data_IF_483756799647
#
_entry.id   IF_483756799647
#
_cell.length_a   1.000
_cell.length_b   1.000
_cell.length_c   1.000
_cell.angle_alpha   90.00
_cell.angle_beta   90.00
_cell.angle_gamma   90.00
#
_symmetry.space_group_name_H-M   'P 1'
#
loop_
_entity.id
_entity.type
_entity.pdbx_description
1 polymer ?
#
# COMPACT_ATOMS: atom_id res chain seq x y z
N UNK A 1 -16.23 1.12 7.02
CA UNK A 1 -16.57 -0.28 6.65
C UNK A 1 -16.00 -0.68 5.69
N UNK A 2 -14.98 -1.93 6.00
CA UNK A 2 -14.53 -2.66 5.53
C UNK A 2 -13.46 -3.71 5.82
N UNK A 3 -12.94 -4.59 6.83
CA UNK A 3 -12.15 -5.35 7.41
C UNK A 3 -12.08 -6.29 6.19
N UNK A 4 -10.66 -6.48 5.90
CA UNK A 4 -10.09 -7.92 5.43
C UNK A 4 -8.69 -8.46 6.36
N UNK A 5 -8.90 -9.74 6.37
CA UNK A 5 -7.67 -10.06 7.02
C UNK A 5 -6.96 -10.54 5.81
N UNK A 6 -5.41 -11.11 6.31
CA UNK A 6 -4.24 -11.57 5.47
C UNK A 6 -3.93 -12.42 6.75
N UNK A 7 -4.31 -13.46 6.57
CA UNK A 7 -3.45 -14.64 7.36
C UNK A 7 -1.97 -14.83 6.33
N UNK A 8 -0.59 -14.63 6.95
CA UNK A 8 0.49 -14.82 6.99
C UNK A 8 0.90 -16.26 7.84
N UNK A 9 1.27 -17.23 7.20
CA UNK A 9 2.04 -18.23 8.06
C UNK A 9 3.58 -17.75 8.63
N UNK A 10 3.77 -18.07 9.67
CA UNK A 10 5.24 -18.03 10.11
C UNK A 10 5.27 -18.94 11.11
N UNK A 11 6.07 -19.98 10.74
CA UNK A 11 6.78 -20.99 11.69
C UNK A 11 7.49 -20.73 12.82
N UNK A 12 7.48 -20.45 13.92
CA UNK A 12 7.97 -19.86 14.89
C UNK A 12 7.93 -20.77 16.84
N UNK A 13 8.41 -21.94 16.52
CA UNK A 13 9.10 -22.84 17.59
C UNK A 13 9.09 -21.99 18.86
N UNK A 14 7.92 -21.43 19.58
CA UNK A 14 8.10 -20.92 21.10
C UNK A 14 6.68 -22.20 21.71
N UNK A 15 7.12 -22.31 23.07
CA UNK A 15 6.04 -23.21 23.63
C UNK A 15 4.54 -23.02 23.42
N UNK A 16 4.16 -23.94 22.98
CA UNK A 16 2.73 -23.88 22.56
C UNK A 16 1.65 -23.22 24.00
N UNK A 17 1.07 -22.56 23.77
CA UNK A 17 -0.03 -22.06 25.18
C UNK A 17 -1.03 -22.97 25.03
N UNK A 18 -1.22 -24.11 25.93
CA UNK A 18 -2.54 -24.93 25.93
C UNK A 18 -3.32 -23.91 25.52
N UNK A 19 -4.46 -23.88 24.62
CA UNK A 19 -5.55 -23.49 24.51
C UNK A 19 -6.18 -24.08 25.59
N UNK A 20 -6.35 -23.73 26.89
CA UNK A 20 -7.65 -24.12 27.62
C UNK A 20 -8.87 -22.95 27.43
N UNK A 21 -9.69 -22.83 26.55
CA UNK A 21 -10.64 -22.40 26.01
C UNK A 21 -11.89 -22.58 27.23
N UNK A 22 -11.63 -21.97 28.42
CA UNK A 22 -12.47 -21.99 29.77
C UNK A 22 -12.76 -20.17 28.78
N UNK A 23 -13.69 -20.02 28.37
CA UNK A 23 -14.17 -19.00 27.98
C UNK A 23 -15.30 -18.11 29.00
N UNK A 24 -14.61 -17.77 29.80
CA UNK A 24 -15.12 -16.65 31.26
C UNK A 24 -16.85 -17.20 31.27
N UNK A 25 -16.88 -18.24 32.39
CA UNK A 25 -18.04 -18.23 33.35
C UNK A 25 -18.24 -17.05 34.05
N UNK A 26 -19.08 -16.56 33.11
CA UNK A 26 -19.64 -14.75 34.36
C UNK A 26 -20.76 -15.27 35.04
N UNK A 27 -20.07 -15.87 36.07
CA UNK A 27 -20.75 -16.72 37.25
C UNK A 27 -19.46 -15.88 38.41
N UNK A 28 -19.74 -14.67 38.98
CA UNK A 28 -19.25 -14.58 39.71
C UNK A 28 -18.95 -15.19 41.04
N UNK A 29 -17.55 -15.76 41.20
CA UNK A 29 -17.44 -17.28 42.10
C UNK A 29 -17.72 -16.68 43.42
N UNK A 30 -18.75 -16.30 44.32
CA UNK A 30 -19.15 -16.31 45.03
C UNK A 30 -17.87 -16.99 46.14
N UNK A 31 -16.99 -16.37 46.38
CA UNK A 31 -16.15 -17.36 47.18
C UNK A 31 -16.66 -17.32 48.65
N UNK A 32 -17.60 -16.67 49.17
CA UNK A 32 -18.42 -16.89 50.34
C UNK A 32 -18.66 -18.43 50.48
N UNK A 33 -19.28 -18.79 48.99
CA UNK A 33 -20.08 -19.97 48.72
C UNK A 33 -19.44 -21.50 48.67
N UNK A 34 -17.67 -21.26 48.87
CA UNK A 34 -16.86 -22.46 48.83
C UNK A 34 -16.43 -22.67 50.49
N UNK A 35 -16.96 -21.53 51.53
CA UNK A 35 -16.66 -21.77 52.75
C UNK A 35 -17.07 -22.98 53.41
N UNK A 36 -16.02 -24.30 53.34
CA UNK A 36 -17.22 -25.39 54.19
C UNK A 36 -16.55 -25.21 55.77
N UNK A 37 -17.64 -25.04 56.24
CA UNK A 37 -17.67 -24.45 57.63
C UNK A 37 -17.29 -25.48 58.34
N UNK A 38 -17.79 -27.17 57.87
CA UNK A 38 -17.07 -28.38 58.48
C UNK A 38 -15.16 -28.41 59.19
N UNK A 39 -14.80 -27.81 58.35
CA UNK A 39 -13.36 -28.22 58.04
C UNK A 39 -13.01 -27.44 59.02
N UNK A 40 -13.41 -26.23 59.42
CA UNK A 40 -13.33 -25.10 60.31
C UNK A 40 -13.55 -25.47 61.72
N UNK A 41 -14.94 -25.93 61.58
CA UNK A 41 -15.67 -26.60 62.84
C UNK A 41 -14.88 -27.96 63.41
N UNK A 42 -13.92 -28.35 62.29
CA UNK A 42 -13.55 -29.88 63.00
C UNK A 42 -11.89 -29.47 63.54
N UNK A 43 -11.09 -28.15 63.19
CA UNK A 43 -10.26 -27.79 63.58
C UNK A 43 -10.44 -26.98 64.92
N UNK A 44 -11.54 -27.28 65.55
CA UNK A 44 -12.16 -26.41 66.56
C UNK A 44 -12.87 -27.21 67.30
N UNK A 45 -12.94 -28.58 67.28
CA UNK A 45 -13.50 -29.61 67.70
C UNK A 45 -12.48 -30.31 68.92
N UNK A 46 -11.54 -30.19 68.47
CA UNK A 46 -10.35 -30.94 69.29
C UNK A 46 -9.64 -30.16 70.53
N UNK A 47 -9.96 -28.62 70.36
CA UNK A 47 -9.48 -27.50 71.54
C UNK A 47 -10.21 -27.99 72.73
N UNK A 48 -10.05 -27.08 73.75
CA UNK A 48 -10.36 -27.34 75.38
C UNK A 48 -11.29 -25.95 75.84
N UNK A 49 -11.98 -25.83 76.33
CA UNK A 49 -12.77 -24.87 76.90
C UNK A 49 -12.07 -23.57 77.24
N UNK A 50 -10.84 -24.06 77.65
CA UNK A 50 -9.84 -22.79 78.03
C UNK A 50 -9.01 -21.89 77.22
N UNK A 51 -9.06 -23.19 76.22
CA UNK A 51 -8.02 -22.95 75.10
C UNK A 51 -8.89 -22.08 73.58
N UNK A 52 -10.01 -22.51 73.78
CA UNK A 52 -11.06 -22.11 73.02
C UNK A 52 -11.25 -20.49 73.42
N UNK A 53 -11.59 -19.99 74.47
CA UNK A 53 -11.71 -18.82 75.78
C UNK A 53 -10.59 -18.30 75.22
N UNK A 54 -9.08 -18.94 75.11
CA UNK A 54 -7.72 -18.26 74.89
C UNK A 54 -7.88 -17.70 73.33
N UNK A 55 -8.39 -19.05 72.47
CA UNK A 55 -8.61 -18.46 71.14
C UNK A 55 -9.43 -17.07 71.01
N UNK A 56 -10.50 -16.87 71.35
CA UNK A 56 -11.34 -15.85 70.97
C UNK A 56 -10.96 -14.29 71.58
N UNK A 57 -10.07 -14.34 72.76
CA UNK A 57 -9.34 -12.99 73.14
C UNK A 57 -7.95 -13.02 72.55
N UNK A 58 -7.52 -13.65 71.33
CA UNK A 58 -6.26 -13.53 70.82
C UNK A 58 -6.58 -13.86 69.39
N UNK A 59 -7.03 -12.14 68.59
CA UNK A 59 -7.27 -12.06 67.21
C UNK A 59 -6.29 -12.41 66.09
N UNK A 60 -5.00 -12.62 66.05
CA UNK A 60 -3.82 -13.27 66.06
C UNK A 60 -4.00 -14.81 65.65
N UNK A 61 -4.04 -15.62 67.12
CA UNK A 61 -3.94 -16.89 66.94
C UNK A 61 -5.11 -17.36 65.75
N UNK A 62 -6.52 -16.42 65.61
CA UNK A 62 -7.81 -16.50 65.34
C UNK A 62 -7.08 -16.77 64.08
N UNK A 63 -6.48 -15.67 63.44
CA UNK A 63 -5.79 -15.23 62.31
C UNK A 63 -5.31 -16.41 61.48
N UNK A 64 -4.05 -16.65 62.38
CA UNK A 64 -3.44 -17.96 61.74
C UNK A 64 -4.02 -19.54 61.46
N UNK A 65 -5.13 -19.69 62.29
CA UNK A 65 -6.43 -20.59 61.99
C UNK A 65 -7.04 -20.23 60.52
N UNK A 66 -7.04 -19.33 60.53
CA UNK A 66 -7.89 -18.98 58.78
C UNK A 66 -7.44 -19.34 58.09
N UNK A 67 -5.62 -18.74 58.40
CA UNK A 67 -4.92 -18.84 57.10
C UNK A 67 -4.50 -20.17 57.33
N UNK A 68 -4.61 -21.23 57.97
CA UNK A 68 -3.89 -22.24 58.00
C UNK A 68 -5.06 -23.34 57.37
N UNK A 69 -6.09 -22.93 57.28
CA UNK A 69 -7.90 -23.09 56.29
C UNK A 69 -7.28 -24.12 55.10
N UNK A 70 -7.54 -24.70 54.28
CA UNK A 70 -6.78 -25.73 53.26
C UNK A 70 -7.52 -24.70 52.09
N UNK A 71 -8.53 -23.88 52.02
CA UNK A 71 -9.38 -23.09 50.99
C UNK A 71 -8.71 -21.59 50.96
N UNK A 72 -8.54 -21.07 52.10
CA UNK A 72 -7.83 -19.76 52.23
C UNK A 72 -6.48 -20.08 52.00
N UNK A 73 -5.96 -21.29 52.44
CA UNK A 73 -3.96 -21.14 51.30
C UNK A 73 -4.83 -21.77 50.08
N UNK A 74 -5.86 -22.45 49.66
CA UNK A 74 -5.94 -22.60 48.37
C UNK A 74 -6.31 -21.20 47.28
N UNK A 75 -6.77 -20.39 48.45
CA UNK A 75 -7.34 -19.17 47.57
C UNK A 75 -6.23 -18.41 47.37
N UNK A 76 -5.38 -18.53 48.73
CA UNK A 76 -3.78 -17.68 48.20
C UNK A 76 -2.80 -18.31 47.08
N UNK A 77 -2.92 -19.07 46.58
CA UNK A 77 -2.01 -19.80 45.79
C UNK A 77 -3.04 -19.64 44.38
N UNK A 78 -4.03 -19.70 44.74
CA UNK A 78 -5.06 -18.98 43.06
C UNK A 78 -4.63 -17.62 43.06
N UNK A 79 -4.43 -16.73 43.52
CA UNK A 79 -4.25 -15.31 43.58
C UNK A 79 -2.49 -15.17 42.88
N UNK A 80 -1.55 -16.12 43.98
CA UNK A 80 -0.48 -16.05 43.55
C UNK A 80 -0.33 -16.72 42.26
N UNK A 81 -0.81 -17.88 41.57
CA UNK A 81 -0.85 -18.37 40.14
C UNK A 81 -0.90 -16.85 39.09
N UNK A 82 -2.43 -16.40 39.89
CA UNK A 82 -3.18 -15.39 38.68
C UNK A 82 -2.27 -13.84 38.56
N UNK A 83 -1.45 -13.80 40.09
CA UNK A 83 -0.76 -12.67 39.64
C UNK A 83 0.50 -13.10 39.38
N UNK A 84 1.26 -13.80 39.30
CA UNK A 84 2.39 -14.45 38.13
C UNK A 84 2.24 -14.17 37.00
N UNK A 85 0.85 -15.19 36.63
CA UNK A 85 0.55 -15.14 34.86
C UNK A 85 0.24 -13.89 34.89
N UNK A 86 -0.65 -13.12 35.24
CA UNK A 86 -0.76 -11.59 34.41
C UNK A 86 0.38 -11.11 34.91
N UNK A 87 1.52 -10.84 35.67
CA UNK A 87 2.81 -10.64 35.60
C UNK A 87 3.64 -10.53 34.40
N UNK A 88 3.55 -12.17 34.13
CA UNK A 88 4.79 -12.73 32.93
C UNK A 88 3.59 -12.30 31.77
N UNK A 89 2.54 -12.00 31.52
CA UNK A 89 2.26 -12.07 30.34
C UNK A 89 1.93 -10.22 30.29
N UNK A 90 2.11 -9.26 31.31
CA UNK A 90 2.18 -7.81 31.07
C UNK A 90 3.84 -7.69 30.44
N UNK A 91 4.55 -8.38 31.04
CA UNK A 91 6.06 -8.30 30.94
C UNK A 91 6.41 -9.11 29.00
N UNK A 92 5.89 -9.78 28.82
CA UNK A 92 5.72 -10.19 27.53
C UNK A 92 5.08 -9.58 26.81
N UNK A 93 3.71 -8.41 27.09
CA UNK A 93 3.35 -7.28 26.20
C UNK A 93 4.04 -6.50 25.89
N UNK A 94 4.60 -6.58 26.99
CA UNK A 94 5.83 -5.10 27.38
C UNK A 94 6.85 -5.15 26.24
N UNK A 95 7.43 -6.58 26.27
CA UNK A 95 8.87 -6.41 25.82
C UNK A 95 7.74 -7.24 23.99
N UNK A 96 7.19 -6.96 23.20
CA UNK A 96 6.60 -7.12 22.39
C UNK A 96 6.55 -5.43 21.53
N UNK A 97 6.03 -4.67 22.67
CA UNK A 97 6.12 -2.68 21.98
C UNK A 97 7.16 -2.66 21.46
N UNK A 98 8.54 -2.40 21.33
CA UNK A 98 9.24 -2.10 20.84
C UNK A 98 9.21 -2.79 19.65
N UNK A 99 9.29 -4.05 19.40
CA UNK A 99 9.34 -4.70 18.00
C UNK A 99 7.85 -3.90 17.21
N UNK A 100 6.94 -3.93 17.91
CA UNK A 100 5.88 -3.41 17.13
C UNK A 100 5.68 -1.91 16.71
N UNK A 101 6.44 -1.21 17.42
CA UNK A 101 6.63 0.46 17.32
C UNK A 101 7.77 0.58 16.08
N UNK A 102 8.66 -0.12 16.34
CA UNK A 102 9.58 -0.48 14.90
C UNK A 102 8.94 -0.46 13.71
N UNK A 103 7.89 -1.55 13.25
CA UNK A 103 7.47 -2.37 12.48
C UNK A 103 6.53 -0.75 11.83
N UNK A 104 5.87 -0.44 12.89
CA UNK A 104 5.03 0.86 12.79
C UNK A 104 5.85 1.80 12.25
N UNK A 105 7.02 2.39 12.59
CA UNK A 105 7.61 3.10 11.86
C UNK A 105 8.16 2.91 10.62
N UNK A 106 8.78 1.67 10.41
CA UNK A 106 9.17 1.19 9.00
C UNK A 106 7.95 1.35 8.16
N UNK A 107 6.50 0.85 8.38
CA UNK A 107 5.96 1.04 7.64
C UNK A 107 5.47 2.37 7.28
N UNK A 108 5.35 3.53 8.20
CA UNK A 108 5.16 5.11 7.93
C UNK A 108 6.37 5.12 7.49
N UNK A 109 7.96 4.79 6.96
CA UNK A 109 8.62 5.09 6.09
C UNK A 109 8.26 4.78 5.16
N UNK A 110 8.21 3.71 4.73
CA UNK A 110 8.37 3.15 3.46
C UNK A 110 7.00 3.80 3.30
N UNK A 111 5.59 4.39 3.65
CA UNK A 111 4.72 4.68 2.75
C UNK A 111 5.05 6.21 2.41
N UNK A 112 5.67 6.80 3.28
CA UNK A 112 6.28 8.12 2.83
C UNK A 112 7.61 8.36 1.98
N UNK A 113 8.39 7.53 1.86
CA UNK A 113 8.55 6.91 0.62
C UNK A 113 8.52 6.71 -0.87
N UNK A 114 7.64 6.22 -0.50
CA UNK A 114 6.30 5.57 -1.83
C UNK A 114 5.57 6.47 -1.98
N UNK A 115 4.83 7.74 -1.39
CA UNK A 115 4.14 8.79 -1.92
C UNK A 115 5.05 10.52 -2.17
N UNK A 116 6.36 10.00 -1.90
CA UNK A 116 7.55 10.86 -2.58
C UNK A 116 7.88 10.34 -4.00
N UNK A 117 8.08 8.98 -3.93
CA UNK A 117 8.42 8.67 -5.05
C UNK A 117 7.20 8.95 -6.33
N UNK A 118 5.71 8.77 -5.52
CA UNK A 118 4.29 8.67 -6.50
C UNK A 118 4.21 10.17 -6.95
N UNK A 119 4.68 11.02 -5.92
CA UNK A 119 4.52 12.70 -6.24
C UNK A 119 5.42 12.81 -7.71
N UNK A 120 7.43 12.98 -7.40
CA UNK A 120 8.18 13.34 -8.43
C UNK A 120 7.78 11.92 -9.53
N UNK A 121 6.81 10.38 -9.58
CA UNK A 121 6.40 10.20 -10.77
C UNK A 121 5.70 10.99 -11.50
N UNK A 122 4.28 11.85 -11.10
CA UNK A 122 3.54 12.61 -11.38
C UNK A 122 4.07 13.76 -12.06
N UNK A 123 5.24 14.52 -10.89
CA UNK A 123 5.59 15.62 -11.72
C UNK A 123 6.53 15.22 -12.94
N UNK A 124 6.88 14.11 -13.19
CA UNK A 124 8.28 13.79 -14.23
C UNK A 124 6.74 13.20 -15.25
N UNK A 125 6.03 12.78 -15.47
CA UNK A 125 4.87 12.24 -16.25
C UNK A 125 4.05 13.73 -16.57
N UNK A 126 4.11 15.05 -15.65
CA UNK A 126 3.46 15.96 -16.41
C UNK A 126 4.22 17.09 -17.45
N UNK A 127 5.78 16.60 -16.61
CA UNK A 127 6.71 17.07 -17.74
C UNK A 127 7.02 16.57 -18.93
N UNK A 128 7.11 15.63 -19.24
CA UNK A 128 6.62 14.26 -20.22
C UNK A 128 5.36 14.72 -20.80
N UNK A 129 4.34 14.61 -20.73
CA UNK A 129 3.35 15.20 -21.19
C UNK A 129 2.96 16.40 -21.97
N UNK A 130 3.56 17.80 -21.19
CA UNK A 130 3.58 18.70 -21.73
C UNK A 130 5.13 18.47 -22.92
N UNK A 131 6.13 18.00 -22.37
CA UNK A 131 7.07 17.85 -23.63
C UNK A 131 6.21 17.19 -25.00
N UNK A 132 6.01 16.09 -24.49
CA UNK A 132 5.32 15.14 -25.95
C UNK A 132 4.31 16.31 -26.56
N UNK A 133 3.41 17.06 -25.58
CA UNK A 133 2.27 17.71 -26.39
C UNK A 133 2.63 18.94 -26.87
N UNK A 134 3.76 19.45 -26.92
CA UNK A 134 4.96 20.29 -28.11
C UNK A 134 5.50 19.78 -29.30
N UNK A 135 5.94 18.61 -28.86
CA UNK A 135 6.37 17.93 -29.81
C UNK A 135 5.48 16.74 -30.43
N UNK A 136 4.36 16.86 -30.54
CA UNK A 136 3.55 16.49 -31.54
C UNK A 136 3.20 16.81 -32.57
N UNK A 137 3.67 16.19 -33.90
CA UNK A 137 3.70 16.47 -35.06
C UNK A 137 2.89 17.55 -35.65
N UNK A 138 1.13 17.11 -35.41
CA UNK A 138 0.22 17.86 -35.42
C UNK A 138 0.38 19.35 -34.69
N UNK A 139 0.61 19.90 -33.43
CA UNK A 139 1.62 20.68 -33.18
C UNK A 139 1.99 22.09 -33.59
N UNK A 140 3.49 20.91 -34.13
CA UNK A 140 4.70 21.80 -34.55
C UNK A 140 4.08 22.10 -36.46
N UNK A 141 2.95 21.89 -37.14
CA UNK A 141 2.50 21.97 -38.10
C UNK A 141 1.86 22.78 -37.86
N UNK A 142 0.89 22.60 -36.92
CA UNK A 142 0.11 24.29 -36.66
C UNK A 142 0.46 25.32 -36.65
N UNK A 143 1.94 24.77 -35.74
CA UNK A 143 2.58 26.34 -35.52
C UNK A 143 3.30 26.81 -36.95
N UNK A 144 3.92 25.52 -37.77
CA UNK A 144 4.33 26.21 -39.35
C UNK A 144 3.86 27.05 -40.09
N UNK A 145 2.35 25.91 -39.97
CA UNK A 145 0.99 27.06 -40.48
C UNK A 145 0.82 28.36 -40.08
N UNK A 146 0.76 28.92 -39.18
CA UNK A 146 0.61 29.84 -38.66
C UNK A 146 2.20 30.71 -39.27
N UNK A 147 3.02 30.55 -38.48
CA UNK A 147 4.51 31.14 -39.21
C UNK A 147 4.26 31.08 -40.05
N UNK A 148 3.55 30.81 -41.25
CA UNK A 148 3.59 30.54 -43.20
C UNK A 148 2.76 31.48 -43.49
N UNK A 149 1.54 31.68 -42.77
CA UNK A 149 0.14 32.67 -42.93
C UNK A 149 1.00 34.12 -42.63
N UNK A 150 1.79 33.85 -41.46
CA UNK A 150 2.32 35.51 -40.60
C UNK A 150 3.23 36.01 -41.77
N UNK A 151 4.00 35.08 -42.17
CA UNK A 151 4.99 35.52 -43.40
C UNK A 151 4.22 36.36 -44.70
N UNK A 152 3.17 35.61 -44.84
CA UNK A 152 2.67 35.90 -46.57
C UNK A 152 1.79 37.32 -45.99
N UNK A 153 1.28 37.55 -44.92
CA UNK A 153 0.62 38.87 -44.65
C UNK A 153 1.81 40.27 -44.57
N UNK A 154 2.80 39.67 -43.72
CA UNK A 154 3.96 40.68 -43.67
C UNK A 154 4.84 40.87 -45.37
N UNK A 155 4.57 40.13 -45.74
CA UNK A 155 4.76 40.08 -47.48
C UNK A 155 3.78 41.00 -48.40
N UNK A 156 2.37 40.94 -48.09
CA UNK A 156 1.23 41.87 -48.55
C UNK A 156 1.26 43.22 -47.60
N UNK A 157 1.31 43.40 -46.37
CA UNK A 157 1.67 44.87 -45.72
C UNK A 157 2.90 45.21 -46.40
N UNK A 158 3.83 44.82 -46.97
CA UNK A 158 4.97 45.51 -48.12
C UNK A 158 4.53 45.75 -48.94
N UNK A 159 3.71 45.28 -49.72
CA UNK A 159 3.01 45.50 -50.95
C UNK A 159 2.30 46.46 -50.76
N UNK A 160 1.03 46.41 -50.18
CA UNK A 160 0.02 47.90 -49.52
C UNK A 160 1.13 48.78 -49.49
N UNK A 161 2.01 48.98 -48.64
CA UNK A 161 2.62 50.13 -47.89
C UNK A 161 3.80 50.81 -49.50
N UNK A 162 4.27 50.04 -50.49
CA UNK A 162 4.86 50.57 -51.67
C UNK A 162 3.67 50.81 -52.44
N UNK A 163 2.41 50.14 -52.63
CA UNK A 163 0.97 51.32 -53.26
C UNK A 163 1.25 52.79 -52.98
N UNK A 164 1.18 52.72 -51.77
CA UNK A 164 0.82 53.82 -50.85
C UNK A 164 1.93 54.87 -51.24
N UNK A 165 3.52 55.07 -51.35
CA UNK A 165 4.55 55.84 -51.32
C UNK A 165 5.39 55.42 -51.65
N UNK A 166 5.97 54.11 -51.99
CA UNK A 166 7.52 52.99 -51.22
C UNK A 166 7.88 53.30 -52.08
N UNK A 167 9.37 53.27 -51.48
CA UNK A 167 10.89 53.37 -52.64
C UNK A 167 11.07 52.39 -53.64
N UNK A 168 11.43 52.03 -54.61
CA UNK A 168 11.27 50.47 -55.53
C UNK A 168 12.58 49.71 -54.94
N UNK A 169 13.78 50.64 -54.86
CA UNK A 169 14.85 49.69 -54.58
C UNK A 169 15.27 48.73 -53.05
N UNK A 170 14.37 49.98 -51.55
CA UNK A 170 13.89 49.64 -50.88
C UNK A 170 12.69 48.26 -50.34
N UNK A 171 11.53 48.72 -51.73
CA UNK A 171 10.73 47.66 -51.73
C UNK A 171 11.54 45.95 -52.38
N UNK A 172 11.87 46.03 -53.19
CA UNK A 172 12.63 45.44 -53.83
C UNK A 172 13.55 43.89 -52.86
N UNK A 173 13.96 44.99 -52.22
CA UNK A 173 15.18 44.63 -51.17
C UNK A 173 14.40 43.40 -50.19
N UNK A 174 12.96 43.88 -49.61
CA UNK A 174 12.73 43.31 -48.08
C UNK A 174 11.45 42.42 -48.98
N UNK A 175 10.75 43.06 -49.95
CA UNK A 175 9.98 42.09 -50.39
C UNK A 175 10.29 40.47 -51.09
N UNK A 176 11.18 40.50 -51.79
CA UNK A 176 11.92 39.60 -52.42
C UNK A 176 12.52 38.30 -51.72
N UNK A 177 13.27 38.95 -50.44
CA UNK A 177 13.46 38.59 -49.53
C UNK A 177 12.15 37.48 -48.71
N UNK A 178 11.01 38.03 -48.32
CA UNK A 178 9.81 37.78 -47.66
C UNK A 178 8.88 37.18 -48.34
N UNK A 179 9.16 37.21 -49.59
CA UNK A 179 8.23 36.84 -50.48
C UNK A 179 8.73 35.53 -50.84
N UNK A 180 10.37 35.23 -50.71
CA UNK A 180 10.98 33.71 -50.77
C UNK A 180 10.78 33.30 -49.64
N UNK A 181 10.75 34.09 -48.45
CA UNK A 181 10.33 32.90 -46.96
C UNK A 181 9.29 32.73 -46.95
N UNK A 182 8.46 33.10 -47.19
CA UNK A 182 6.70 32.98 -47.50
C UNK A 182 6.56 31.76 -48.35
N UNK A 183 7.42 31.44 -49.76
CA UNK A 183 7.22 30.31 -50.31
C UNK A 183 8.12 29.32 -50.26
N UNK A 184 8.92 29.37 -49.26
CA UNK A 184 9.55 27.97 -48.46
C UNK A 184 9.02 27.56 -47.42
N UNK A 185 8.56 28.42 -46.21
CA UNK A 185 7.67 27.78 -45.42
C UNK A 185 6.10 27.35 -45.74
N UNK A 186 5.41 28.01 -46.90
CA UNK A 186 4.50 26.93 -47.37
C UNK A 186 5.35 25.48 -47.70
N UNK A 187 5.87 25.42 -48.66
CA UNK A 187 6.42 24.23 -49.34
C UNK A 187 6.63 23.29 -48.23
N UNK A 188 7.19 23.62 -47.20
CA UNK A 188 7.56 23.08 -46.31
C UNK A 188 6.39 22.78 -45.43
N UNK A 189 5.36 23.50 -44.98
CA UNK A 189 4.12 23.20 -44.79
C UNK A 189 3.52 21.71 -45.47
N UNK A 190 3.51 22.09 -46.56
CA UNK A 190 2.34 21.35 -47.46
C UNK A 190 3.27 19.73 -47.30
N UNK A 191 4.76 20.15 -47.86
CA UNK A 191 5.52 18.36 -47.20
C UNK A 191 5.57 18.12 -45.51
N UNK A 192 5.23 18.84 -45.08
CA UNK A 192 5.16 17.96 -43.35
C UNK A 192 3.75 17.58 -43.40
N UNK A 193 2.99 18.38 -43.80
CA UNK A 193 1.94 17.79 -43.52
C UNK A 193 1.57 16.51 -44.55
N UNK A 194 2.05 16.07 -45.59
CA UNK A 194 1.98 15.14 -46.58
C UNK A 194 2.72 13.98 -46.24
N UNK A 195 3.88 14.06 -45.41
CA UNK A 195 4.55 13.22 -44.21
C UNK A 195 4.00 12.84 -43.09
N UNK A 196 2.59 13.68 -42.78
CA UNK A 196 2.20 12.97 -41.43
C UNK A 196 0.79 12.35 -41.78
N UNK A 197 0.25 12.97 -42.67
CA UNK A 197 -0.99 12.02 -43.41
C UNK A 197 -0.12 10.59 -44.03
N UNK A 198 0.80 10.53 -44.84
CA UNK A 198 0.96 9.92 -45.30
C UNK A 198 1.72 8.38 -44.72
N UNK A 199 2.07 9.09 -43.03
CA UNK A 199 2.77 7.97 -42.20
C UNK A 199 1.04 7.28 -41.72
N UNK A 200 -0.18 7.29 -41.79
CA UNK A 200 -1.19 7.01 -41.57
C UNK A 200 -1.76 5.58 -42.47
N UNK A 201 -0.68 5.53 -43.70
CA UNK A 201 -0.99 4.29 -44.48
C UNK A 201 -0.38 2.74 -44.06
N UNK A 202 -0.57 1.75 -43.37
CA UNK A 202 0.58 0.83 -42.96
C UNK A 202 1.11 0.59 -44.36
N UNK A 203 2.51 0.85 -44.32
CA UNK A 203 3.23 0.13 -45.14
C UNK A 203 3.56 -1.16 -45.16
N UNK A 204 2.92 -1.85 -45.46
CA UNK A 204 3.37 -3.94 -45.67
C UNK A 204 4.50 -3.78 -45.02
N UNK A 205 5.58 -4.36 -44.36
CA UNK A 205 7.00 -4.95 -44.40
C UNK A 205 7.79 -5.98 -45.62
N UNK A 206 7.64 -5.42 -46.43
CA UNK A 206 8.09 -6.68 -47.92
C UNK A 206 9.29 -6.94 -47.35
N UNK A 207 9.46 -7.83 -47.29
CA UNK A 207 10.73 -8.73 -46.65
C UNK A 207 12.22 -7.88 -47.35
N UNK A 208 13.22 -7.88 -46.41
CA UNK A 208 14.46 -8.71 -46.96
C UNK A 208 15.14 -8.44 -45.93
N UNK A 209 15.91 -9.84 -45.52
CA UNK A 209 16.53 -10.07 -44.78
C UNK A 209 17.45 -9.50 -44.39
N UNK A 210 17.41 -9.53 -42.77
CA UNK A 210 18.93 -9.50 -41.79
C UNK A 210 18.30 -10.29 -40.23
N UNK A 211 19.67 -11.12 -40.34
CA UNK A 211 19.45 -11.97 -39.19
C UNK A 211 19.39 -11.23 -37.49
N UNK A 212 18.33 -11.56 -37.03
CA UNK A 212 18.80 -11.51 -35.41
C UNK A 212 18.18 -12.01 -34.92
N UNK A 213 18.82 -13.62 -33.97
CA UNK A 213 17.99 -14.42 -33.37
C UNK A 213 17.25 -13.91 -32.14
N UNK A 214 15.60 -14.32 -32.26
CA UNK A 214 15.14 -13.91 -31.02
C UNK A 214 14.95 -15.49 -30.90
N UNK A 215 15.08 -15.84 -29.56
CA UNK A 215 14.91 -17.40 -28.61
C UNK A 215 13.44 -17.76 -28.83
N UNK A 216 13.80 -18.36 -29.86
CA UNK A 216 11.57 -19.38 -29.67
C UNK A 216 12.14 -20.36 -28.77
N UNK A 217 11.33 -20.31 -27.63
CA UNK A 217 10.99 -21.77 -26.46
C UNK A 217 10.17 -22.78 -27.65
N UNK A 218 10.80 -24.08 -27.58
CA UNK A 218 10.18 -25.32 -28.26
C UNK A 218 8.79 -25.86 -27.88
N UNK A 219 7.41 -25.86 -28.41
CA UNK A 219 6.64 -26.16 -27.87
C UNK A 219 6.15 -27.54 -27.62
N UNK A 220 6.50 -28.71 -26.55
CA UNK A 220 6.85 -29.76 -26.60
C UNK A 220 4.96 -30.08 -26.34
N UNK A 221 4.61 -30.92 -27.29
CA UNK A 221 3.47 -31.69 -27.21
C UNK A 221 3.56 -32.92 -26.36
N UNK A 222 2.88 -32.81 -24.89
CA UNK A 222 2.74 -34.14 -23.75
C UNK A 222 1.76 -33.34 -22.88
N UNK A 223 0.69 -34.05 -22.43
CA UNK A 223 -0.07 -33.58 -20.87
C UNK A 223 0.41 -33.34 -20.12
N UNK A 224 0.82 -32.81 -19.14
CA UNK A 224 1.55 -32.59 -17.75
C UNK A 224 0.08 -33.27 -16.93
N UNK A 225 0.63 -33.61 -15.98
CA UNK A 225 -0.27 -34.69 -14.92
C UNK A 225 -0.97 -33.33 -13.84
N UNK A 226 -2.02 -33.00 -13.76
CA UNK A 226 -2.68 -32.08 -13.05
C UNK A 226 -3.22 -33.55 -11.97
N UNK A 227 -2.85 -32.71 -10.90
CA UNK A 227 -2.94 -33.22 -9.34
C UNK A 227 -4.67 -32.77 -9.17
N UNK A 228 -5.75 -33.97 -9.18
CA UNK A 228 -6.51 -34.11 -9.09
C UNK A 228 -7.08 -34.10 -7.26
N UNK A 229 -7.87 -32.89 -6.79
CA UNK A 229 -8.40 -32.80 -5.82
C UNK A 229 -8.57 -31.26 -5.37
N UNK A 230 -10.09 -30.72 -5.05
CA UNK A 230 -10.41 -29.86 -4.76
C UNK A 230 -10.53 -28.68 -4.89
N UNK A 231 -11.54 -28.15 -5.90
CA UNK A 231 -11.37 -26.62 -6.64
C UNK A 231 -11.43 -25.43 -5.90
N UNK A 232 -10.77 -24.65 -6.24
CA UNK A 232 -11.11 -23.31 -5.66
C UNK A 232 -10.41 -22.57 -7.28
N UNK A 233 -11.25 -21.19 -7.87
CA UNK A 233 -11.18 -21.31 -9.24
C UNK A 233 -9.99 -19.67 -9.23
N UNK A 234 -9.18 -19.60 -10.04
CA UNK A 234 -8.49 -18.42 -10.00
C UNK A 234 -8.95 -17.32 -10.38
N UNK A 235 -9.25 -16.01 -10.35
CA UNK A 235 -10.29 -14.94 -10.13
C UNK A 235 -9.25 -14.66 -11.83
N UNK A 236 -9.82 -14.16 -12.67
CA UNK A 236 -9.69 -13.23 -14.37
C UNK A 236 -9.47 -12.36 -13.83
N UNK A 237 -8.75 -11.24 -14.16
CA UNK A 237 -8.89 -9.85 -14.45
C UNK A 237 -9.80 -9.20 -14.94
N UNK A 238 -10.70 -8.32 -14.74
CA UNK A 238 -12.10 -7.85 -15.52
C UNK A 238 -11.40 -6.51 -15.76
N UNK A 239 -11.58 -6.68 -17.41
CA UNK A 239 -11.28 -5.89 -18.24
C UNK A 239 -12.61 -4.81 -18.42
N UNK A 240 -12.41 -3.31 -17.59
CA UNK A 240 -13.59 -2.62 -17.31
C UNK A 240 -13.67 -2.11 -18.67
N UNK A 241 -14.70 -2.05 -19.53
CA UNK A 241 -15.63 -1.45 -20.28
C UNK A 241 -16.15 0.02 -19.99
N UNK A 242 -16.37 0.89 -20.50
CA UNK A 242 -16.76 2.08 -20.06
C UNK A 242 -18.11 1.80 -19.60
#
# INVERSE_FOLDING_TARGET
MYANFYHGGSNHNGPSPAVDADRGSSGGNNVMAMMNEREAVALLQHLDSTDLEHLLHNDSKLKDLVDDLSQVRNLQTRHDDLVATNKSLAEYNLSLRPRLDDLKQQVAFQYQRLNDLKTSLAEGKTKLDAFVGRQRLDTVLALLQTETAQTEEASEELADKFCENGDIDAFLGEFLTKRAQAHQRRIKSEKFAEMIQGRAVPMSPTSSSAAHSTYANPMASGPAPYPTAGGFGMPQPSLIHR
#
